data_IF_974679430569
#
_entry.id   IF_974679430569
#
_cell.length_a   1.000
_cell.length_b   1.000
_cell.length_c   1.000
_cell.angle_alpha   90.00
_cell.angle_beta   90.00
_cell.angle_gamma   90.00
#
_symmetry.space_group_name_H-M   'P 1'
#
loop_
_entity.id
_entity.type
_entity.pdbx_description
1 polymer ?
#
# COMPACT_ATOMS: atom_id res chain seq x y z
N UNK A 1 17.34 -2.98 15.86
CA UNK A 1 17.34 -2.31 14.77
C UNK A 1 15.47 -1.78 14.57
N UNK A 2 15.20 -0.98 15.20
CA UNK A 2 13.68 -0.81 15.16
C UNK A 2 13.36 -0.32 13.83
N UNK A 3 12.22 -0.70 13.57
CA UNK A 3 11.24 -0.45 12.37
C UNK A 3 10.97 1.31 12.73
N UNK A 4 11.32 2.49 13.00
CA UNK A 4 10.64 3.40 13.55
C UNK A 4 9.92 4.15 11.93
N UNK A 5 10.24 3.38 11.06
CA UNK A 5 9.75 3.91 10.58
C UNK A 5 8.28 3.58 8.92
N UNK A 6 7.50 3.18 9.86
CA UNK A 6 5.95 2.90 9.38
C UNK A 6 5.17 4.03 10.55
N UNK A 7 5.82 5.18 10.52
CA UNK A 7 5.13 5.74 11.77
C UNK A 7 4.19 6.48 10.93
N UNK A 8 2.79 6.85 11.27
CA UNK A 8 2.01 7.53 10.79
C UNK A 8 1.45 7.76 9.47
N UNK A 9 2.03 7.18 8.59
CA UNK A 9 1.24 7.34 6.73
C UNK A 9 -0.42 6.51 6.82
N UNK A 10 -1.10 7.37 7.01
CA UNK A 10 -2.61 7.06 6.84
C UNK A 10 -2.19 6.85 5.08
N UNK A 11 -2.52 5.61 4.56
CA UNK A 11 -2.97 5.02 3.57
C UNK A 11 -4.37 5.62 3.21
N UNK A 12 -4.93 6.77 4.08
CA UNK A 12 -6.28 6.87 3.88
C UNK A 12 -6.56 7.90 2.46
N UNK A 13 -4.95 8.32 1.61
CA UNK A 13 -5.21 9.72 0.28
C UNK A 13 -4.62 8.86 -1.19
N UNK A 14 -4.47 7.62 -0.40
CA UNK A 14 -3.96 6.66 -1.94
C UNK A 14 -4.83 5.99 -2.49
N UNK A 15 -6.29 5.88 -2.19
CA UNK A 15 -7.07 4.79 -3.20
C UNK A 15 -8.60 5.89 -3.52
N UNK A 16 -8.88 6.03 -4.90
CA UNK A 16 -10.30 5.84 -5.05
C UNK A 16 -10.24 5.34 -6.21
N UNK A 17 -10.56 4.03 -6.34
CA UNK A 17 -11.53 3.02 -7.47
C UNK A 17 -12.78 2.67 -7.02
N UNK A 18 -13.83 2.49 -8.24
CA UNK A 18 -15.17 2.82 -7.33
C UNK A 18 -15.77 0.85 -7.36
N UNK A 19 -16.19 0.68 -6.41
CA UNK A 19 -17.74 0.40 -5.59
C UNK A 19 -18.14 -0.26 -4.57
N UNK A 20 -19.35 -0.02 -3.89
CA UNK A 20 -19.52 -0.20 -2.49
C UNK A 20 -19.07 1.36 -1.54
N UNK A 21 -17.97 1.70 -2.93
CA UNK A 21 -17.27 3.37 -2.27
C UNK A 21 -17.84 4.69 -2.15
N UNK A 22 -19.49 3.95 -2.82
CA UNK A 22 -19.98 5.66 -2.09
C UNK A 22 -20.03 5.73 -0.65
N UNK A 23 -20.69 4.45 0.02
CA UNK A 23 -21.07 4.35 1.57
C UNK A 23 -19.91 4.46 1.97
N UNK A 24 -18.87 4.29 2.20
CA UNK A 24 -17.29 4.67 2.35
C UNK A 24 -16.62 5.98 1.92
N UNK A 25 -17.28 6.23 0.81
CA UNK A 25 -16.99 7.52 0.61
C UNK A 25 -17.65 8.97 1.13
N UNK A 26 -19.02 8.68 1.78
CA UNK A 26 -19.39 9.22 3.05
C UNK A 26 -18.97 9.25 3.90
N UNK A 27 -18.17 8.07 4.39
CA UNK A 27 -17.63 7.52 5.89
C UNK A 27 -15.98 8.33 6.07
N UNK A 28 -15.31 8.14 5.05
CA UNK A 28 -14.16 8.84 4.43
C UNK A 28 -14.00 10.41 4.51
N UNK A 29 -14.75 11.12 4.88
CA UNK A 29 -14.95 12.74 4.71
C UNK A 29 -15.11 12.95 6.37
N UNK A 30 -15.20 11.98 7.08
CA UNK A 30 -14.88 12.38 8.41
C UNK A 30 -13.70 11.97 8.48
N UNK A 31 -12.44 12.94 9.57
CA UNK A 31 -11.20 12.51 9.46
C UNK A 31 -11.38 11.13 10.80
N UNK A 32 -12.02 11.07 10.95
CA UNK A 32 -12.16 9.40 11.97
C UNK A 32 -12.96 8.70 11.25
N UNK A 33 -12.77 7.34 11.46
CA UNK A 33 -13.35 6.14 11.04
C UNK A 33 -13.62 6.03 12.95
N UNK A 34 -14.57 6.29 13.29
CA UNK A 34 -15.31 5.43 14.57
C UNK A 34 -15.07 4.16 14.42
N UNK A 35 -14.40 3.33 15.70
CA UNK A 35 -14.10 2.41 15.88
C UNK A 35 -15.70 1.51 15.24
N UNK A 36 -16.44 1.83 16.10
CA UNK A 36 -17.53 1.58 15.73
C UNK A 36 -18.42 0.81 14.82
N UNK A 37 -18.36 2.16 13.75
CA UNK A 37 -18.26 2.37 12.45
C UNK A 37 -17.48 0.95 11.17
N UNK A 38 -16.48 1.35 11.69
CA UNK A 38 -15.54 -0.11 11.05
C UNK A 38 -15.76 -1.51 11.55
N UNK A 39 -15.90 -1.63 12.77
CA UNK A 39 -16.50 -2.80 13.00
C UNK A 39 -17.58 -3.26 12.24
N UNK A 40 -18.71 -2.40 12.75
CA UNK A 40 -19.97 -2.70 11.66
C UNK A 40 -19.75 -3.05 10.53
N UNK A 41 -18.95 -2.78 9.72
CA UNK A 41 -18.30 -2.48 8.68
C UNK A 41 -17.61 -4.63 8.18
N UNK A 42 -16.82 -4.30 9.15
CA UNK A 42 -16.51 -5.85 9.40
C UNK A 42 -17.27 -7.13 9.38
N UNK A 43 -18.22 -6.79 10.37
CA UNK A 43 -19.47 -7.51 10.60
C UNK A 43 -20.53 -8.61 9.56
N UNK A 44 -20.66 -6.81 8.98
CA UNK A 44 -21.38 -6.76 7.46
C UNK A 44 -21.18 -7.72 6.79
N UNK A 45 -19.98 -7.17 6.15
CA UNK A 45 -19.47 -8.29 5.11
C UNK A 45 -18.90 -9.76 5.45
N UNK A 46 -18.63 -9.88 6.85
CA UNK A 46 -18.20 -11.28 7.70
C UNK A 46 -19.59 -12.45 6.98
N UNK A 47 -20.57 -11.49 7.11
CA UNK A 47 -21.96 -12.20 7.08
C UNK A 47 -22.29 -12.32 5.81
N UNK A 48 -21.64 -12.25 4.82
CA UNK A 48 -21.80 -12.85 3.31
C UNK A 48 -21.43 -14.41 3.34
N UNK A 49 -22.75 -14.78 2.76
CA UNK A 49 -22.69 -16.70 2.70
C UNK A 49 -21.20 -16.63 1.81
N UNK A 50 -20.96 -15.83 0.53
CA UNK A 50 -19.85 -16.66 0.07
C UNK A 50 -19.47 -15.22 -0.48
N UNK A 51 -18.11 -14.25 0.20
CA UNK A 51 -17.75 -12.48 -0.25
C UNK A 51 -16.79 -13.34 -1.82
N UNK A 52 -16.71 -12.69 -2.71
CA UNK A 52 -15.72 -12.36 -3.93
C UNK A 52 -14.61 -12.09 -3.54
N UNK A 53 -13.67 -12.36 -4.69
CA UNK A 53 -12.40 -11.73 -4.48
C UNK A 53 -12.36 -9.96 -3.61
N UNK A 54 -12.71 -9.58 -4.71
CA UNK A 54 -12.80 -8.20 -4.41
C UNK A 54 -13.25 -7.77 -3.08
N UNK A 55 -14.52 -8.51 -2.41
CA UNK A 55 -15.32 -8.17 -1.14
C UNK A 55 -14.09 -8.57 -0.17
N UNK A 56 -13.66 -9.92 -0.22
CA UNK A 56 -12.75 -10.34 0.71
C UNK A 56 -11.18 -9.50 0.84
N UNK A 57 -10.86 -9.02 -0.11
CA UNK A 57 -9.80 -7.68 -0.03
C UNK A 57 -10.20 -6.45 0.31
N UNK A 58 -11.50 -5.91 0.01
CA UNK A 58 -11.69 -5.03 0.67
C UNK A 58 -11.90 -5.08 2.48
N UNK A 59 -12.60 -6.18 2.97
CA UNK A 59 -12.73 -6.70 4.40
C UNK A 59 -11.65 -6.87 4.89
N UNK A 60 -10.11 -7.03 4.36
CA UNK A 60 -8.98 -7.39 4.62
C UNK A 60 -8.48 -5.94 5.06
N UNK A 61 -8.66 -5.04 3.93
CA UNK A 61 -8.60 -3.82 3.94
C UNK A 61 -8.76 -2.76 5.16
N UNK A 62 -10.38 -3.06 5.62
CA UNK A 62 -10.77 -2.71 6.70
C UNK A 62 -9.81 -3.22 7.90
N UNK A 63 -9.57 -4.02 8.35
CA UNK A 63 -8.68 -5.12 9.16
C UNK A 63 -7.13 -4.19 9.17
N UNK A 64 -6.88 -3.86 7.71
CA UNK A 64 -5.73 -2.99 8.08
C UNK A 64 -5.45 -1.82 8.26
N UNK A 65 -6.97 -0.95 8.47
CA UNK A 65 -7.31 0.36 9.01
C UNK A 65 -7.04 -0.05 10.21
N UNK A 66 -7.69 -0.75 10.88
CA UNK A 66 -8.50 -1.06 12.65
C UNK A 66 -6.61 -1.10 13.16
N UNK A 67 -5.84 -2.13 12.29
CA UNK A 67 -4.31 -1.94 13.07
C UNK A 67 -3.94 -1.43 12.74
N UNK A 68 -3.65 -0.16 11.98
CA UNK A 68 -3.14 1.12 12.42
C UNK A 68 -3.71 2.19 13.06
N UNK A 69 -5.36 2.05 13.21
CA UNK A 69 -5.69 2.87 14.62
C UNK A 69 -5.31 2.36 15.74
N UNK A 70 -5.18 0.88 15.67
CA UNK A 70 -4.98 0.69 16.93
C UNK A 70 -3.29 0.59 17.36
N UNK A 71 -2.71 0.68 16.44
CA UNK A 71 -1.33 1.14 16.49
C UNK A 71 -0.34 -0.79 16.38
N UNK A 72 0.66 -0.31 15.32
CA UNK A 72 0.84 -1.97 14.79
C UNK A 72 1.66 -2.67 16.36
N UNK A 73 2.15 -1.74 16.93
CA UNK A 73 2.81 -2.66 17.76
C UNK A 73 2.04 -3.55 19.25
N UNK A 74 0.76 -3.37 19.01
CA UNK A 74 -0.09 -3.72 20.30
C UNK A 74 -0.57 -5.27 19.78
N UNK A 75 -0.50 -6.06 20.34
CA UNK A 75 -1.19 -7.27 20.10
C UNK A 75 -2.67 -7.48 19.02
N UNK A 76 -4.16 -6.59 19.60
CA UNK A 76 -4.70 -6.22 19.17
C UNK A 76 -4.47 -6.16 17.10
N UNK A 77 -3.40 -5.26 17.33
CA UNK A 77 -3.15 -4.66 16.01
C UNK A 77 -2.47 -5.64 15.05
N UNK A 78 -2.00 -6.95 15.83
CA UNK A 78 -1.12 -7.95 14.73
C UNK A 78 -2.40 -8.67 14.67
N UNK A 79 -3.32 -9.38 15.37
CA UNK A 79 -4.21 -9.75 15.39
C UNK A 79 -5.55 -9.53 14.58
N UNK A 80 -5.35 -8.48 14.11
CA UNK A 80 -6.18 -7.31 12.64
C UNK A 80 -4.97 -8.00 11.56
N UNK A 81 -4.41 -7.74 11.37
CA UNK A 81 -2.97 -8.00 10.34
C UNK A 81 -2.75 -9.61 9.55
N UNK A 82 -3.21 -10.29 10.93
CA UNK A 82 -3.19 -11.63 10.42
C UNK A 82 -4.82 -12.12 9.81
N UNK A 83 -5.72 -11.71 10.34
CA UNK A 83 -7.17 -11.71 9.68
C UNK A 83 -7.25 -11.30 8.30
N UNK A 84 -6.54 -10.20 8.36
CA UNK A 84 -6.22 -9.28 6.92
C UNK A 84 -5.37 -9.97 5.45
N UNK A 85 -4.52 -11.46 6.69
CA UNK A 85 -3.77 -12.47 5.64
C UNK A 85 -4.65 -13.17 5.14
N UNK A 86 -5.25 -13.57 6.37
CA UNK A 86 -6.16 -15.05 5.99
C UNK A 86 -6.90 -14.65 4.63
N UNK A 87 -7.96 -13.27 4.87
CA UNK A 87 -8.57 -13.04 4.05
C UNK A 87 -8.44 -12.81 2.45
N UNK A 88 -6.89 -12.21 2.31
CA UNK A 88 -6.24 -12.17 1.08
C UNK A 88 -6.04 -13.26 0.64
N UNK A 89 -5.20 -14.28 1.00
CA UNK A 89 -5.20 -15.43 0.63
C UNK A 89 -5.98 -16.18 0.19
N UNK A 90 -7.43 -16.13 1.09
CA UNK A 90 -8.75 -17.07 0.24
C UNK A 90 -8.81 -16.31 -0.49
N UNK A 91 -8.94 -14.86 -0.64
CA UNK A 91 -9.44 -14.26 -2.42
C UNK A 91 -7.89 -14.38 -3.48
N UNK A 92 -6.74 -14.42 -2.98
CA UNK A 92 -5.96 -15.16 -3.91
C UNK A 92 -5.76 -16.27 -4.62
N UNK A 93 -6.60 -17.24 -3.59
CA UNK A 93 -7.07 -18.38 -4.41
C UNK A 93 -7.68 -18.55 -5.35
N UNK A 94 -8.78 -17.78 -5.10
CA UNK A 94 -9.95 -17.57 -6.34
C UNK A 94 -9.88 -16.73 -7.37
N UNK A 95 -8.62 -15.52 -6.52
CA UNK A 95 -7.93 -14.60 -8.14
C UNK A 95 -6.74 -14.61 -8.00
N UNK A 96 -5.75 -15.69 -8.51
CA UNK A 96 -4.69 -15.55 -8.34
C UNK A 96 -3.75 -14.16 -9.26
N UNK A 97 -4.22 -13.88 -10.25
CA UNK A 97 -4.16 -12.70 -10.68
C UNK A 97 -4.14 -11.17 -10.58
N UNK A 98 -5.36 -11.04 -9.16
CA UNK A 98 -5.41 -9.83 -8.67
C UNK A 98 -4.09 -8.91 -8.11
N UNK A 99 -3.68 -7.99 -8.47
CA UNK A 99 -2.34 -7.22 -8.40
C UNK A 99 -3.09 -6.35 -7.34
N UNK A 100 -3.97 -5.91 -6.89
CA UNK A 100 -4.36 -5.02 -5.66
C UNK A 100 -4.00 -6.46 -4.63
N UNK A 101 -4.70 -7.56 -4.38
CA UNK A 101 -4.70 -8.36 -2.98
C UNK A 101 -2.85 -8.58 -3.09
N UNK A 102 -2.28 -9.12 -4.09
CA UNK A 102 -0.87 -9.05 -3.66
C UNK A 102 -0.26 -7.74 -3.59
N UNK A 103 -1.08 -6.77 -3.60
CA UNK A 103 -0.13 -5.35 -2.72
C UNK A 103 -0.27 -4.82 -1.92
N UNK A 104 -1.65 -5.33 -1.81
CA UNK A 104 -2.07 -5.42 0.08
C UNK A 104 -0.97 -6.45 0.85
N UNK A 105 -1.31 -7.35 0.26
CA UNK A 105 -0.24 -8.85 0.91
C UNK A 105 0.79 -8.44 1.37
N UNK A 106 1.47 -7.72 0.46
CA UNK A 106 3.00 -7.46 0.57
C UNK A 106 2.91 -6.68 2.14
N UNK A 107 2.18 -5.40 1.82
CA UNK A 107 1.92 -4.64 3.05
C UNK A 107 1.92 -5.27 4.77
N UNK A 108 1.07 -6.16 4.76
CA UNK A 108 0.65 -6.76 5.44
C UNK A 108 1.64 -7.63 6.45
N UNK A 109 2.70 -8.65 5.13
CA UNK A 109 3.72 -9.26 5.72
C UNK A 109 5.02 -7.96 5.96
N UNK A 110 4.55 -7.15 5.65
CA UNK A 110 5.59 -6.15 6.15
C UNK A 110 5.52 -5.65 7.79
N UNK A 111 4.07 -5.01 7.89
CA UNK A 111 3.69 -4.89 8.91
C UNK A 111 3.98 -5.30 10.04
N UNK A 112 3.29 -6.98 9.80
CA UNK A 112 3.72 -8.09 10.76
C UNK A 112 4.83 -8.33 11.12
N UNK A 113 6.20 -7.65 10.23
CA UNK A 113 7.46 -8.15 10.34
C UNK A 113 7.93 -9.85 10.06
N UNK A 114 7.15 -10.04 8.88
CA UNK A 114 7.33 -11.60 8.40
C UNK A 114 8.57 -11.24 7.37
N UNK A 115 9.09 -12.46 7.78
CA UNK A 115 10.29 -12.39 6.62
C UNK A 115 10.28 -11.96 5.31
N UNK A 116 11.46 -11.12 4.82
CA UNK A 116 11.47 -10.10 3.59
C UNK A 116 11.14 -10.66 2.63
N UNK A 117 11.72 -11.82 2.55
CA UNK A 117 11.28 -13.10 1.18
C UNK A 117 10.18 -12.92 0.97
N UNK A 118 9.17 -12.96 1.99
CA UNK A 118 7.54 -13.65 1.40
C UNK A 118 6.96 -12.10 1.13
N UNK A 119 7.51 -10.58 2.02
CA UNK A 119 6.87 -9.46 1.21
C UNK A 119 7.49 -9.02 -0.21
N UNK A 120 8.46 -9.61 -0.18
CA UNK A 120 9.55 -9.12 -1.61
C UNK A 120 8.91 -10.28 -2.80
N UNK A 121 8.32 -11.44 -2.14
CA UNK A 121 7.25 -12.26 -3.62
C UNK A 121 6.05 -12.21 -3.87
N UNK A 122 5.81 -11.55 -2.76
CA UNK A 122 4.50 -10.98 -2.95
C UNK A 122 4.31 -9.33 -3.80
N UNK A 123 5.11 -8.62 -3.59
CA UNK A 123 5.55 -7.53 -4.72
C UNK A 123 5.76 -7.24 -5.76
N UNK A 124 6.61 -8.84 -5.64
CA UNK A 124 6.99 -8.77 -7.49
C UNK A 124 6.32 -9.46 -8.28
N UNK A 125 4.78 -10.48 -8.12
CA UNK A 125 4.21 -11.08 -7.99
C UNK A 125 2.98 -9.67 -8.22
N UNK A 126 3.22 -8.79 -8.08
CA UNK A 126 1.66 -7.55 -7.65
C UNK A 126 2.40 -6.78 -9.25
N UNK A 127 3.65 -6.66 -9.35
CA UNK A 127 4.00 -6.06 -10.23
C UNK A 127 4.38 -7.09 -11.70
N UNK A 128 3.92 -8.38 -11.44
CA UNK A 128 4.22 -8.94 -12.96
C UNK A 128 2.57 -8.83 -13.62
N UNK A 129 1.52 -8.90 -12.37
CA UNK A 129 0.17 -8.87 -13.08
C UNK A 129 -0.32 -7.36 -13.44
N UNK A 130 0.64 -6.19 -12.97
CA UNK A 130 -0.37 -5.14 -13.14
C UNK A 130 0.82 -4.23 -13.23
N UNK A 131 2.07 -4.18 -13.83
CA UNK A 131 2.99 -3.61 -14.10
C UNK A 131 3.51 -1.87 -14.03
N UNK A 132 2.07 -1.52 -14.58
CA UNK A 132 1.84 -0.29 -15.11
C UNK A 132 0.97 0.68 -14.58
N UNK A 133 0.11 -0.07 -13.58
CA UNK A 133 -1.26 0.47 -12.70
C UNK A 133 -1.28 1.38 -11.93
N UNK A 134 -1.67 2.69 -12.59
CA UNK A 134 -1.77 3.91 -11.87
C UNK A 134 -2.44 3.96 -10.67
N UNK A 135 -3.38 3.01 -10.59
CA UNK A 135 -4.11 3.14 -9.41
C UNK A 135 -3.11 2.13 -8.03
N UNK A 136 -2.38 2.00 -8.28
CA UNK A 136 -1.41 1.15 -7.10
C UNK A 136 -0.50 1.45 -7.45
N UNK A 137 0.33 2.24 -7.90
CA UNK A 137 1.66 3.02 -8.20
C UNK A 137 2.17 3.69 -7.10
N UNK A 138 0.69 4.63 -6.49
CA UNK A 138 1.42 4.77 -5.02
C UNK A 138 1.29 4.25 -3.68
N UNK A 139 0.90 3.26 -3.75
CA UNK A 139 1.32 2.63 -2.33
C UNK A 139 2.11 1.51 -2.36
N UNK A 140 2.46 1.07 -3.91
CA UNK A 140 4.05 0.31 -4.79
C UNK A 140 5.39 1.32 -3.94
N UNK A 141 5.13 2.33 -4.51
CA UNK A 141 6.06 3.50 -4.16
C UNK A 141 6.61 3.49 -2.84
N UNK A 142 5.07 3.72 -1.84
CA UNK A 142 5.33 3.73 -0.37
C UNK A 142 6.01 2.32 0.41
N UNK A 143 5.34 1.50 -0.41
CA UNK A 143 5.87 0.00 -0.09
C UNK A 143 7.39 -0.11 -0.75
N UNK A 144 8.12 0.52 -1.54
CA UNK A 144 9.61 0.06 -1.90
C UNK A 144 10.73 0.76 -0.70
N UNK A 145 10.59 1.03 -0.43
CA UNK A 145 11.94 1.58 0.50
C UNK A 145 12.02 0.66 1.40
N UNK A 146 11.06 0.41 1.92
CA UNK A 146 11.08 -1.10 3.03
C UNK A 146 11.72 -2.77 1.93
N UNK A 147 11.81 -2.72 0.79
CA UNK A 147 11.69 -3.86 0.35
C UNK A 147 12.96 -3.40 -0.59
N UNK A 148 13.43 -2.42 -0.65
CA UNK A 148 14.34 -1.91 -2.27
C UNK A 148 15.72 -2.79 -2.44
N UNK A 149 16.44 -3.23 -0.92
CA UNK A 149 17.60 -3.67 -1.11
C UNK A 149 17.16 -5.15 -1.75
N UNK A 150 16.35 -5.73 -1.70
CA UNK A 150 16.10 -7.17 -1.61
C UNK A 150 15.27 -7.29 -3.31
N UNK A 151 14.74 -6.52 -3.92
CA UNK A 151 13.89 -6.13 -5.45
C UNK A 151 15.52 -6.26 -6.41
N UNK A 152 14.99 -6.92 -7.17
CA UNK A 152 16.20 -7.13 -8.81
C UNK A 152 16.12 -5.79 -9.06
N UNK A 153 16.99 -5.85 -10.25
CA UNK A 153 16.86 -4.68 -11.28
C UNK A 153 15.62 -4.10 -12.20
N UNK A 154 14.97 -5.53 -12.44
CA UNK A 154 13.66 -5.42 -13.26
C UNK A 154 13.09 -4.83 -12.29
N UNK A 155 12.08 -5.27 -11.31
CA UNK A 155 11.50 -4.77 -10.45
C UNK A 155 11.47 -3.80 -9.61
N UNK A 156 12.84 -2.92 -9.84
CA UNK A 156 13.05 -1.53 -9.03
C UNK A 156 12.84 -0.65 -10.81
N UNK A 157 13.12 -1.11 -11.26
CA UNK A 157 12.81 -0.32 -12.99
C UNK A 157 11.37 0.63 -12.69
N UNK A 158 10.21 -0.83 -12.30
CA UNK A 158 8.89 -1.17 -12.27
C UNK A 158 8.18 -0.18 -10.88
N UNK A 159 9.12 -0.18 -10.13
CA UNK A 159 9.05 0.98 -9.32
C UNK A 159 9.47 2.91 -9.37
N UNK A 160 10.68 2.65 -10.02
CA UNK A 160 11.22 4.06 -10.85
C UNK A 160 10.23 4.58 -11.98
N UNK A 161 9.52 3.86 -12.86
CA UNK A 161 8.31 3.99 -13.93
C UNK A 161 7.29 4.54 -13.02
N UNK A 162 6.88 3.92 -12.24
CA UNK A 162 5.71 4.34 -11.17
C UNK A 162 5.92 5.86 -10.55
N UNK A 163 7.46 5.79 -10.01
CA UNK A 163 7.58 7.45 -9.34
C UNK A 163 7.29 8.51 -10.57
N UNK A 164 7.89 8.23 -12.07
CA UNK A 164 8.03 9.31 -13.41
C UNK A 164 6.29 9.38 -13.47
N UNK A 165 5.19 8.08 -13.53
CA UNK A 165 4.16 8.04 -13.96
C UNK A 165 3.33 8.89 -12.94
N UNK A 166 3.43 9.22 -11.41
CA UNK A 166 2.53 9.98 -10.54
C UNK A 166 3.23 11.03 -10.42
N UNK A 167 4.25 11.51 -10.56
CA UNK A 167 4.98 13.03 -10.31
C UNK A 167 4.09 13.95 -11.22
N UNK A 168 3.05 14.07 -12.42
CA UNK A 168 2.71 14.70 -12.89
C UNK A 168 1.51 15.11 -11.79
N UNK A 169 1.09 14.61 -10.58
CA UNK A 169 -0.17 14.88 -9.86
C UNK A 169 0.27 15.42 -8.23
N UNK A 170 -0.59 16.65 -8.34
CA UNK A 170 0.01 17.65 -6.76
C UNK A 170 -0.16 16.25 -5.52
N UNK A 171 -1.25 15.50 -5.55
CA UNK A 171 -1.78 14.78 -4.38
C UNK A 171 -0.24 13.50 -4.23
N UNK A 172 0.26 13.21 -5.87
CA UNK A 172 0.74 12.45 -5.60
C UNK A 172 2.42 12.95 -4.73
N UNK A 173 2.84 14.18 -5.40
CA UNK A 173 4.18 15.00 -5.02
C UNK A 173 3.98 15.34 -3.39
N UNK A 174 2.78 15.46 -2.79
CA UNK A 174 2.86 15.43 -1.20
C UNK A 174 3.40 14.15 -0.50
N UNK A 175 3.01 13.24 -0.82
CA UNK A 175 3.35 11.68 -0.84
C UNK A 175 4.79 11.44 -1.06
N UNK A 176 5.51 11.63 -2.61
CA UNK A 176 6.21 11.55 -2.61
C UNK A 176 7.94 12.26 -1.68
N UNK A 177 7.36 13.96 -1.10
CA UNK A 177 7.85 14.71 0.18
C UNK A 177 8.67 13.76 0.87
N UNK A 178 7.05 12.85 1.53
CA UNK A 178 7.33 12.19 2.46
C UNK A 178 8.38 11.38 2.76
N UNK A 179 7.96 10.28 1.05
CA UNK A 179 9.04 9.07 0.84
C UNK A 179 10.65 9.97 0.68
N UNK A 180 10.84 10.69 0.24
CA UNK A 180 12.21 11.29 0.34
C UNK A 180 12.52 12.35 1.69
N UNK A 181 12.19 12.15 2.31
CA UNK A 181 12.79 12.14 3.97
C UNK A 181 13.72 10.88 4.43
N UNK A 182 13.74 9.40 3.52
CA UNK A 182 14.46 8.95 3.73
C UNK A 182 14.93 8.61 3.32
N UNK A 183 16.14 8.07 3.11
CA UNK A 183 17.69 8.03 2.35
C UNK A 183 17.21 6.92 1.28
N UNK A 184 16.56 5.56 1.64
CA UNK A 184 16.61 5.28 0.66
C UNK A 184 14.97 5.74 -0.54
N UNK A 185 13.98 6.33 0.38
CA UNK A 185 13.11 6.89 -0.48
C UNK A 185 14.04 8.32 -1.79
N UNK A 186 14.68 8.94 -0.90
CA UNK A 186 15.87 10.02 -2.13
C UNK A 186 16.33 9.22 -3.29
N UNK A 187 16.94 7.56 -3.19
CA UNK A 187 17.86 6.96 -4.07
C UNK A 187 16.45 7.21 -5.18
N UNK A 188 15.36 6.28 -4.20
CA UNK A 188 14.65 5.60 -5.45
C UNK A 188 13.93 6.60 -6.58
N UNK A 189 13.86 8.06 -5.65
CA UNK A 189 13.43 9.35 -6.17
C UNK A 189 14.39 9.64 -7.09
N UNK A 190 15.57 10.04 -6.59
CA UNK A 190 16.46 10.44 -7.79
C UNK A 190 16.85 9.29 -8.94
N UNK A 191 16.86 7.96 -8.92
CA UNK A 191 17.54 7.43 -9.79
C UNK A 191 15.96 7.34 -10.97
N UNK A 192 14.45 7.48 -10.63
CA UNK A 192 13.82 7.32 -11.66
C UNK A 192 13.93 9.03 -12.11
N UNK A 193 14.47 9.90 -12.19
CA UNK A 193 14.80 10.91 -13.08
C UNK A 193 16.02 10.90 -13.61
N UNK A 194 17.13 9.84 -13.52
CA UNK A 194 18.74 10.19 -13.70
C UNK A 194 18.66 10.20 -15.01
N UNK A 195 17.76 9.71 -16.05
CA UNK A 195 18.11 9.77 -17.69
C UNK A 195 17.30 11.05 -17.96
N UNK A 196 16.61 11.73 -17.03
CA UNK A 196 16.16 13.12 -17.57
C UNK A 196 16.51 14.33 -16.71
N UNK A 197 18.14 15.04 -16.81
CA UNK A 197 18.97 16.09 -15.97
C UNK A 197 17.84 17.51 -15.82
N UNK A 198 16.50 17.85 -16.78
CA UNK A 198 15.52 18.75 -16.68
C UNK A 198 14.48 18.40 -15.56
N UNK A 199 13.99 16.81 -15.36
CA UNK A 199 13.16 16.79 -14.54
C UNK A 199 14.09 16.09 -13.26
N UNK A 200 14.92 15.79 -13.05
CA UNK A 200 15.65 15.69 -11.75
C UNK A 200 16.26 16.99 -10.93
N UNK A 201 16.37 17.95 -12.07
CA UNK A 201 16.61 19.62 -11.48
C UNK A 201 15.36 20.01 -11.01
N UNK A 202 14.21 20.18 -11.24
CA UNK A 202 12.76 19.91 -11.05
C UNK A 202 12.15 19.16 -10.03
N UNK A 203 12.37 17.92 -8.97
CA UNK A 203 12.62 17.20 -8.44
C UNK A 203 13.18 17.47 -7.12
N UNK A 204 14.52 18.42 -7.23
CA UNK A 204 15.59 18.33 -6.20
C UNK A 204 15.25 20.02 -5.61
N UNK A 205 14.68 20.61 -7.08
CA UNK A 205 14.44 22.16 -6.33
C UNK A 205 12.80 22.10 -5.29
N UNK A 206 11.83 21.10 -5.83
CA UNK A 206 10.83 20.35 -4.97
C UNK A 206 10.57 20.42 -3.79
N UNK A 207 12.13 19.37 -3.45
CA UNK A 207 12.26 18.78 -2.05
C UNK A 207 13.06 19.09 -1.36
N UNK A 208 14.41 20.42 -1.99
CA UNK A 208 15.39 20.76 -1.27
C UNK A 208 15.05 22.11 -1.13
#
# INVERSE_FOLDING_TARGET
>A
MTLTVLGALSLYDAYTVWSAGTMLKRMSRSTKLEPAMTERAVVTLESLVRPSPEQMSDVARLHMEVAGVLGLELPEALAELVTAEILLRRALAQAPASALAWTRLTYILLARGAPATQAISAFETSLLFAPSDRTLAQARITIAPAIWHGLTPRYRAHVMRAVQLVWGDDSARRMLREIWRDRVGQLIIRRAFEDSPRNLARVIDYFG
#
